data_IF_877152165420
#
_entry.id   IF_877152165420
#
_cell.length_a   1.000
_cell.length_b   1.000
_cell.length_c   1.000
_cell.angle_alpha   90.00
_cell.angle_beta   90.00
_cell.angle_gamma   90.00
#
_symmetry.space_group_name_H-M   'P 1'
#
loop_
_entity.id
_entity.type
_entity.pdbx_description
1 polymer ?
#
# COMPACT_ATOMS: atom_id res chain seq x y z
N UNK A 1 0.27 -3.69 12.32
CA UNK A 1 0.34 -4.08 10.80
C UNK A 1 0.84 -2.79 9.92
N UNK A 2 1.33 -3.37 8.95
CA UNK A 2 1.65 -2.28 7.97
C UNK A 2 0.59 -1.98 7.03
N UNK A 3 0.76 -1.07 6.39
CA UNK A 3 -0.47 -0.39 5.15
C UNK A 3 0.31 0.02 4.73
N UNK A 4 0.13 -0.18 3.31
CA UNK A 4 0.82 0.87 2.05
C UNK A 4 0.06 1.69 1.46
N UNK A 5 -0.07 2.68 1.08
CA UNK A 5 -0.58 3.54 -0.08
C UNK A 5 0.39 3.63 -1.36
N UNK A 6 -0.35 3.54 -2.36
CA UNK A 6 0.75 3.58 -3.70
C UNK A 6 -1.26 4.00 -4.73
N UNK A 7 0.27 4.30 -5.78
CA UNK A 7 -0.79 4.97 -7.33
C UNK A 7 -0.38 3.54 -8.08
N UNK A 8 -1.54 3.07 -9.08
CA UNK A 8 -1.12 2.17 -10.37
C UNK A 8 -0.48 2.53 -10.99
N UNK A 9 0.77 1.36 -11.30
CA UNK A 9 1.86 1.96 -12.41
C UNK A 9 1.11 1.92 -13.54
N UNK A 10 -0.03 1.38 -14.28
CA UNK A 10 -0.45 1.27 -15.44
C UNK A 10 -1.00 2.87 -15.96
N UNK A 11 -0.99 4.28 -14.99
CA UNK A 11 -1.20 4.88 -15.81
C UNK A 11 -2.40 5.59 -15.94
N UNK A 12 -3.70 4.65 -16.32
CA UNK A 12 -5.11 5.13 -16.09
C UNK A 12 -5.42 5.77 -14.49
N UNK A 13 -5.12 5.03 -13.59
CA UNK A 13 -5.58 5.30 -12.62
C UNK A 13 -4.50 6.20 -11.57
N UNK A 14 -4.78 6.83 -11.36
CA UNK A 14 -3.74 8.38 -10.04
C UNK A 14 -4.10 7.97 -8.52
N UNK A 15 -5.08 7.61 -8.59
CA UNK A 15 -5.64 7.67 -7.10
C UNK A 15 -5.24 6.92 -6.52
N UNK A 16 -4.45 7.36 -5.05
CA UNK A 16 -4.10 6.92 -3.96
C UNK A 16 -4.99 6.29 -3.71
N UNK A 17 -4.78 4.48 -3.09
CA UNK A 17 -5.33 3.79 -2.50
C UNK A 17 -3.91 3.58 -1.61
N UNK A 18 -5.08 2.27 -0.62
CA UNK A 18 -4.49 1.70 0.67
C UNK A 18 -4.62 -0.12 0.09
N UNK A 19 -3.58 -0.49 0.42
CA UNK A 19 -3.29 -2.01 0.93
C UNK A 19 -2.53 -2.21 2.58
N UNK A 20 -3.09 -3.70 3.06
CA UNK A 20 -2.89 -4.24 4.06
C UNK A 20 -0.95 -5.16 3.58
N UNK A 21 -0.51 -5.33 4.76
CA UNK A 21 0.51 -5.92 4.21
C UNK A 21 0.42 -7.33 5.08
N UNK A 22 -0.35 -8.39 4.86
CA UNK A 22 -0.09 -9.73 5.00
C UNK A 22 1.10 -9.77 6.42
N UNK A 23 0.40 -11.07 6.99
CA UNK A 23 1.74 -10.69 7.75
C UNK A 23 3.04 -11.96 7.39
N UNK A 24 2.75 -12.76 6.29
CA UNK A 24 4.04 -13.42 6.01
C UNK A 24 5.09 -12.07 5.04
N UNK A 25 5.03 -11.05 4.66
CA UNK A 25 5.54 -10.25 4.17
C UNK A 25 5.56 -8.86 5.00
N UNK A 26 5.39 -9.26 6.52
CA UNK A 26 5.43 -8.24 7.58
C UNK A 26 6.74 -7.79 8.08
N UNK A 27 7.92 -8.95 7.66
CA UNK A 27 9.11 -8.37 7.59
C UNK A 27 10.28 -7.89 6.62
N UNK A 28 9.31 -7.84 5.28
CA UNK A 28 9.78 -6.57 4.42
C UNK A 28 10.14 -5.30 4.69
N UNK A 29 11.52 -4.57 4.43
CA UNK A 29 11.64 -3.41 4.47
C UNK A 29 11.13 -2.30 3.74
N UNK A 30 9.98 -1.59 3.37
CA UNK A 30 9.25 -1.27 2.51
C UNK A 30 9.85 0.28 2.46
N UNK A 31 9.78 0.56 1.16
CA UNK A 31 10.51 2.34 0.94
C UNK A 31 9.56 3.06 -0.21
N UNK A 32 9.51 4.01 0.05
CA UNK A 32 8.73 4.74 -0.82
C UNK A 32 9.55 4.53 -2.12
N UNK A 33 8.71 4.57 -3.07
CA UNK A 33 9.43 4.39 -4.56
C UNK A 33 9.15 3.06 -5.04
N UNK A 34 9.44 1.86 -4.49
CA UNK A 34 9.38 0.14 -4.22
C UNK A 34 7.97 0.06 -5.02
N UNK A 35 7.75 -0.94 -5.35
CA UNK A 35 6.64 -1.26 -6.56
C UNK A 35 5.73 -2.41 -5.86
N UNK A 36 5.00 -2.72 -5.53
CA UNK A 36 3.83 -3.91 -4.80
C UNK A 36 3.30 -4.67 -5.68
N UNK A 37 2.97 -6.14 -6.08
CA UNK A 37 1.53 -6.37 -6.69
C UNK A 37 0.60 -6.65 -5.79
N UNK A 38 -0.43 -6.01 -6.05
CA UNK A 38 -1.95 -5.97 -5.36
C UNK A 38 -3.10 -6.64 -5.61
N UNK A 39 -4.16 -7.59 -4.95
CA UNK A 39 -5.19 -7.76 -5.42
C UNK A 39 -6.35 -6.34 -5.89
N UNK A 40 -7.11 -6.63 -6.77
CA UNK A 40 -7.88 -5.71 -7.21
C UNK A 40 -8.90 -6.17 -7.64
N UNK A 41 -9.97 -5.39 -8.17
CA UNK A 41 -11.23 -5.83 -8.43
C UNK A 41 -11.58 -6.73 -10.12
N UNK A 42 -10.20 -6.46 -10.93
CA UNK A 42 -10.00 -7.12 -12.38
C UNK A 42 -9.07 -8.05 -12.05
N UNK A 43 -8.26 -8.15 -11.09
CA UNK A 43 -7.22 -9.27 -11.06
C UNK A 43 -5.86 -8.44 -10.21
N UNK A 44 -4.64 -9.16 -10.50
CA UNK A 44 -3.51 -8.54 -9.90
C UNK A 44 -3.10 -6.72 -10.90
N UNK A 45 -3.16 -5.91 -9.89
CA UNK A 45 -2.49 -4.91 -9.97
C UNK A 45 -0.98 -4.57 -10.14
N UNK A 46 -0.18 -3.57 -10.31
CA UNK A 46 0.98 -3.13 -10.03
C UNK A 46 0.86 -1.83 -9.26
N UNK A 47 1.50 -1.94 -8.58
CA UNK A 47 1.45 0.13 -7.59
C UNK A 47 2.76 -0.01 -7.53
N UNK A 48 2.75 1.80 -7.12
CA UNK A 48 4.11 2.27 -6.77
C UNK A 48 3.45 2.48 -5.64
N UNK A 49 4.50 2.51 -4.32
CA UNK A 49 4.57 2.64 -2.81
C UNK A 49 4.94 4.15 -2.75
N UNK A 50 3.49 4.98 -2.32
CA UNK A 50 3.65 6.52 -2.06
C UNK A 50 4.30 6.72 -0.84
N UNK A 51 3.46 5.82 0.02
CA UNK A 51 3.51 5.96 1.59
C UNK A 51 3.48 4.51 2.47
N UNK A 52 4.47 4.69 3.88
CA UNK A 52 3.72 3.25 4.35
C UNK A 52 3.36 3.78 6.00
N UNK A 53 2.55 3.45 6.13
CA UNK A 53 1.47 3.21 7.41
C UNK A 53 1.59 2.37 8.19
N UNK A 54 2.16 2.33 9.79
CA UNK A 54 1.66 1.57 10.90
C UNK A 54 0.39 1.67 11.06
N UNK A 55 -0.33 0.70 11.07
CA UNK A 55 -1.87 0.55 11.22
C UNK A 55 -1.45 -0.79 12.48
N UNK A 56 -2.75 -0.21 13.78
CA UNK A 56 -2.91 -1.52 14.62
C UNK A 56 -4.31 -2.34 14.85
N UNK A 57 -5.02 -1.99 13.68
CA UNK A 57 -6.41 -2.09 13.49
C UNK A 57 -6.83 -2.84 11.94
N UNK A 58 -5.80 -2.43 11.28
CA UNK A 58 -6.34 -2.21 9.71
C UNK A 58 -6.97 -1.01 8.93
N UNK A 59 -6.98 -0.10 10.35
CA UNK A 59 -7.64 1.18 9.70
C UNK A 59 -6.47 2.01 9.30
N UNK A 60 -7.28 3.23 8.47
CA UNK A 60 -6.81 4.64 8.28
C UNK A 60 -7.03 5.40 8.87
N UNK A 61 -7.03 6.41 9.81
CA UNK A 61 -7.06 7.79 10.69
C UNK A 61 -7.03 8.95 9.61
N UNK A 62 -7.95 9.87 9.17
CA UNK A 62 -7.49 11.05 8.73
C UNK A 62 -8.22 11.49 9.04
N UNK A 63 -7.69 13.14 9.48
CA UNK A 63 -8.86 14.42 9.71
C UNK A 63 -9.84 15.39 8.42
N UNK A 64 -10.51 15.23 8.30
CA UNK A 64 -11.30 16.45 7.14
C UNK A 64 -11.06 17.90 8.25
N UNK A 65 -11.12 18.77 7.10
CA UNK A 65 -11.57 19.86 7.34
C UNK A 65 -12.93 20.23 8.35
N UNK A 66 -12.68 20.86 9.64
CA UNK A 66 -13.53 20.70 10.56
C UNK A 66 -13.10 19.81 11.71
N UNK A 67 -12.30 19.37 11.50
CA UNK A 67 -11.40 18.86 13.03
C UNK A 67 -12.26 17.33 13.03
N UNK A 68 -12.92 16.61 12.45
CA UNK A 68 -13.74 15.47 12.76
C UNK A 68 -12.45 14.20 12.00
N UNK A 69 -12.41 13.29 13.13
CA UNK A 69 -11.62 12.32 12.48
C UNK A 69 -12.40 10.79 12.01
N UNK A 70 -12.06 10.63 10.66
CA UNK A 70 -12.67 9.76 9.98
C UNK A 70 -11.50 8.21 9.93
N UNK A 71 -12.18 7.37 9.82
CA UNK A 71 -11.65 5.93 9.51
C UNK A 71 -11.74 4.96 8.40
N UNK A 72 -11.02 5.04 7.41
CA UNK A 72 -11.47 3.86 6.96
C UNK A 72 -10.60 2.89 7.09
N UNK A 73 -11.44 0.96 6.85
CA UNK A 73 -10.84 0.34 6.69
C UNK A 73 -10.28 -0.28 5.69
N UNK A 74 -8.94 -0.93 5.61
CA UNK A 74 -8.44 -1.51 4.17
C UNK A 74 -8.57 -2.90 4.61
N UNK A 75 -9.62 -3.33 3.82
CA UNK A 75 -9.56 -4.95 3.47
C UNK A 75 -8.92 -5.55 2.67
N UNK A 76 -8.11 -4.80 0.64
CA UNK A 76 -7.30 -5.44 0.14
C UNK A 76 -5.82 -5.48 0.90
N UNK A 77 -5.11 -6.38 -0.01
CA UNK A 77 -3.86 -6.85 0.55
C UNK A 77 -2.91 -6.69 -0.52
N UNK A 78 -1.63 -6.70 0.09
CA UNK A 78 -0.59 -7.04 -0.78
C UNK A 78 -0.47 -8.55 -1.44
N UNK A 79 0.20 -8.67 -2.04
CA UNK A 79 0.37 -10.30 -2.38
C UNK A 79 2.15 -10.31 -2.82
N UNK A 80 3.15 -9.49 -3.00
CA UNK A 80 3.96 -9.29 -3.23
C UNK A 80 5.26 -8.19 -3.25
N UNK A 81 6.04 -8.27 -3.12
CA UNK A 81 6.62 -7.02 -3.47
C UNK A 81 7.81 -6.90 -4.26
N UNK A 82 8.03 -6.41 -5.14
CA UNK A 82 9.45 -6.01 -6.17
C UNK A 82 10.15 -5.99 -5.16
N UNK A 83 11.63 -7.19 -4.70
CA UNK A 83 12.66 -6.61 -4.96
C UNK A 83 13.09 -5.73 -5.93
N UNK A 84 13.52 -4.44 -5.78
CA UNK A 84 14.84 -3.97 -6.27
C UNK A 84 16.18 -4.85 -5.60
N UNK A 85 16.52 -5.69 -6.41
CA UNK A 85 17.93 -6.52 -6.35
C UNK A 85 18.55 -4.98 -6.63
N UNK A 86 19.47 -4.74 -5.65
CA UNK A 86 20.49 -3.80 -6.42
C UNK A 86 21.56 -4.61 -6.90
N UNK A 87 20.83 -4.82 -8.22
CA UNK A 87 21.93 -5.61 -9.35
C UNK A 87 22.86 -4.32 -9.92
N UNK A 88 24.06 -4.32 -8.86
CA UNK A 88 25.17 -3.52 -9.24
C UNK A 88 26.03 -4.60 -9.22
N UNK A 89 26.06 -5.43 -9.95
CA UNK A 89 26.98 -5.98 -10.81
C UNK A 89 28.06 -5.04 -12.11
#
# INVERSE_FOLDING_TARGET
MKIIQGVHVNGTDKNKRYWKVPDHLKDIKLKKGQEAVVHTENGLGRVRITHVTNSKDGFIYYTREGGKRLRTEVTQEVVMFYERDNQAN
#
